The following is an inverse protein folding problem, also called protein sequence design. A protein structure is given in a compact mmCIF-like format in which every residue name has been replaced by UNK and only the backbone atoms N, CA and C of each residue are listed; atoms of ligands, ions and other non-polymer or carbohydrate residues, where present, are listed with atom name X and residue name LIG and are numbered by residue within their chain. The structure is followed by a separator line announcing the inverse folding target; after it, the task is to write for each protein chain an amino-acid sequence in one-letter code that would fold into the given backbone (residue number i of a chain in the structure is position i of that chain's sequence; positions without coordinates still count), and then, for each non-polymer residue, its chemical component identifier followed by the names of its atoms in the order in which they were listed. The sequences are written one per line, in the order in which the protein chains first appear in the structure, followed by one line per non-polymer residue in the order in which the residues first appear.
data_IF_370608196529
#
_entry.id   IF_370608196529
#
_cell.length_a   1.000
_cell.length_b   1.000
_cell.length_c   1.000
_cell.angle_alpha   90.00
_cell.angle_beta   90.00
_cell.angle_gamma   90.00
#
_symmetry.space_group_name_H-M   'P 1'
#
loop_
_entity.id
_entity.type
_entity.pdbx_description
1 polymer ?
#
# COMPACT_ATOMS: atom_id res chain seq x y z
N UNK A 1 -8.59 -19.30 3.80
CA UNK A 1 -8.53 -18.48 2.52
C UNK A 1 -8.12 -16.99 2.52
N UNK A 2 -7.09 -16.22 2.20
CA UNK A 2 -7.28 -14.72 2.46
C UNK A 2 -7.33 -14.55 0.93
N UNK A 3 -8.31 -13.25 0.45
CA UNK A 3 -8.53 -12.75 -0.22
C UNK A 3 -7.63 -11.52 -0.77
N UNK A 4 -7.19 -11.00 -1.57
CA UNK A 4 -6.53 -10.31 -1.94
C UNK A 4 -6.94 -9.25 -3.14
N UNK A 5 -6.73 -7.91 -2.96
CA UNK A 5 -7.10 -7.14 -4.40
C UNK A 5 -6.44 -5.55 -4.06
N UNK A 6 -6.31 -5.08 -5.55
CA UNK A 6 -5.54 -3.51 -5.77
C UNK A 6 -6.98 -2.79 -5.86
N UNK A 7 -6.62 -1.46 -5.28
CA UNK A 7 -7.24 -0.43 -5.47
C UNK A 7 -6.64 0.58 -6.79
N UNK A 8 -6.69 1.02 -7.99
CA UNK A 8 -5.82 1.48 -8.53
C UNK A 8 -5.89 3.43 -8.38
N UNK A 9 -5.10 3.79 -9.22
CA UNK A 9 -5.47 5.37 -9.42
C UNK A 9 -6.42 5.75 -9.05
N UNK A 10 -7.59 5.31 -10.03
CA UNK A 10 -8.68 5.68 -10.45
C UNK A 10 -9.58 4.84 -9.82
N UNK A 11 -9.75 4.63 -8.51
CA UNK A 11 -10.32 3.96 -7.67
C UNK A 11 -10.98 2.29 -7.87
N UNK A 12 -10.46 1.84 -9.22
CA UNK A 12 -10.73 0.85 -9.67
C UNK A 12 -10.04 -0.70 -9.21
N UNK A 13 -11.17 -1.64 -8.78
CA UNK A 13 -10.98 -3.03 -8.11
C UNK A 13 -9.77 -4.00 -9.04
N UNK A 14 -9.34 -4.31 -8.44
CA UNK A 14 -8.10 -5.29 -9.46
C UNK A 14 -8.17 -6.41 -8.48
N UNK A 15 -9.21 -7.69 -8.44
CA UNK A 15 -9.12 -9.06 -7.67
C UNK A 15 -7.82 -10.02 -8.34
N UNK A 16 -7.41 -9.78 -9.68
CA UNK A 16 -6.82 -10.94 -10.22
C UNK A 16 -5.53 -10.09 -10.97
N UNK A 17 -4.59 -11.28 -10.60
CA UNK A 17 -3.03 -10.93 -11.03
C UNK A 17 -2.53 -10.73 -9.65
N UNK A 18 -2.66 -10.87 -8.85
CA UNK A 18 -2.28 -9.70 -7.31
C UNK A 18 -0.85 -10.37 -6.88
N UNK A 19 0.45 -9.25 -7.47
CA UNK A 19 1.94 -9.63 -7.56
C UNK A 19 2.41 -8.46 -6.80
N UNK A 20 3.63 -9.32 -6.59
CA UNK A 20 5.21 -7.89 -6.00
C UNK A 20 4.74 -7.12 -7.67
N UNK A 21 4.89 -7.77 -8.82
CA UNK A 21 5.43 -6.99 -9.75
C UNK A 21 3.95 -6.05 -10.62
N UNK A 22 3.16 -6.31 -10.98
CA UNK A 22 1.45 -5.92 -10.65
C UNK A 22 1.30 -4.84 -9.28
N UNK A 23 2.25 -4.52 -8.31
CA UNK A 23 1.77 -3.32 -7.23
C UNK A 23 2.64 -2.58 -7.74
N UNK A 24 4.36 -3.21 -7.97
CA UNK A 24 5.33 -2.43 -8.83
C UNK A 24 4.70 -1.27 -10.22
N UNK A 25 3.81 -2.22 -11.03
CA UNK A 25 3.37 -1.30 -12.26
C UNK A 25 2.75 -0.34 -11.81
N UNK A 26 1.68 -0.96 -10.70
CA UNK A 26 0.62 0.32 -10.04
C UNK A 26 1.23 1.44 -9.46
N UNK A 27 2.39 1.16 -8.75
CA UNK A 27 3.12 2.72 -7.88
C UNK A 27 3.76 3.60 -9.27
N UNK A 28 3.82 2.56 -10.07
CA UNK A 28 4.96 4.09 -11.26
C UNK A 28 3.79 4.95 -12.00
N UNK A 29 2.15 4.57 -11.51
CA UNK A 29 1.55 4.93 -12.29
C UNK A 29 1.05 6.53 -11.27
N UNK A 30 1.48 6.52 -10.08
CA UNK A 30 1.50 7.71 -8.90
C UNK A 30 3.05 8.51 -9.01
N UNK A 31 3.93 7.88 -9.22
CA UNK A 31 4.96 8.50 -9.57
C UNK A 31 5.10 9.56 -10.33
N UNK A 32 4.58 9.10 -11.51
CA UNK A 32 4.95 10.39 -12.64
C UNK A 32 4.14 11.72 -12.41
N UNK A 33 4.93 12.51 -12.18
CA UNK A 33 4.37 13.65 -11.76
C UNK A 33 3.47 14.58 -12.77
N UNK A 34 3.38 13.84 -13.85
CA UNK A 34 2.06 14.78 -15.03
C UNK A 34 0.48 14.38 -14.45
N UNK A 35 -0.51 14.95 -14.05
CA UNK A 35 -2.01 15.25 -13.65
C UNK A 35 -2.11 15.49 -12.65
N UNK A 36 -3.66 15.87 -12.41
CA UNK A 36 -4.13 16.42 -11.22
C UNK A 36 -3.55 15.69 -9.83
N UNK A 37 -3.23 16.65 -9.05
CA UNK A 37 -2.82 16.30 -7.97
C UNK A 37 -3.77 15.65 -6.65
N UNK A 38 -4.92 15.58 -7.06
CA UNK A 38 -6.14 15.48 -5.69
C UNK A 38 -5.83 13.88 -5.31
N UNK A 39 -5.78 12.85 -6.12
CA UNK A 39 -6.20 11.36 -5.91
C UNK A 39 -5.28 10.43 -6.86
N UNK A 40 -3.39 10.76 -6.83
CA UNK A 40 -2.48 9.49 -7.03
C UNK A 40 -2.49 8.57 -5.61
N UNK A 41 -3.60 7.35 -5.05
CA UNK A 41 -3.15 6.72 -4.19
C UNK A 41 -3.63 5.39 -4.95
N UNK A 42 -2.51 4.34 -4.91
CA UNK A 42 -3.47 2.90 -5.06
C UNK A 42 -3.20 2.39 -3.22
N UNK A 43 -3.88 1.47 -3.28
CA UNK A 43 -3.90 0.63 -2.07
C UNK A 43 -4.13 -1.31 -2.42
N UNK A 44 -3.41 -1.70 -1.71
CA UNK A 44 -3.36 -3.04 -1.11
C UNK A 44 -3.91 -3.42 -0.29
N UNK A 45 -4.73 -4.25 -0.31
CA UNK A 45 -6.00 -4.38 0.23
C UNK A 45 -5.97 -5.92 0.63
N UNK A 46 -6.02 -6.88 1.88
CA UNK A 46 -6.50 -8.05 2.17
C UNK A 46 -7.96 -8.45 2.65
N UNK A 47 -8.84 -9.58 2.46
CA UNK A 47 -10.04 -9.67 3.20
C UNK A 47 -10.42 -9.68 5.13
N UNK A 48 -8.98 -9.69 5.51
CA UNK A 48 -8.93 -9.48 7.24
C UNK A 48 -9.14 -7.77 7.34
N UNK A 49 -8.94 -6.97 6.02
CA UNK A 49 -9.34 -5.53 6.64
C UNK A 49 -8.03 -4.94 6.60
N UNK A 50 -6.61 -5.59 6.46
CA UNK A 50 -5.83 -4.70 6.27
C UNK A 50 -5.35 -4.18 4.92
N UNK A 51 -4.81 -3.05 5.14
CA UNK A 51 -4.42 -2.16 4.11
C UNK A 51 -3.16 -1.24 3.74
N UNK A 52 -2.18 -1.23 2.85
CA UNK A 52 -1.08 -0.25 2.43
C UNK A 52 -1.74 0.68 1.18
N UNK A 53 -2.26 1.60 1.74
CA UNK A 53 -2.33 2.83 1.05
C UNK A 53 -0.96 3.32 0.31
N UNK A 54 -0.41 4.00 -0.58
CA UNK A 54 0.56 4.30 -1.08
C UNK A 54 0.28 5.47 -1.62
N UNK A 55 0.76 6.74 -1.58
CA UNK A 55 0.64 7.77 -1.72
C UNK A 55 2.04 8.40 -2.37
N UNK A 56 2.22 9.33 -3.26
CA UNK A 56 3.38 10.22 -4.15
C UNK A 56 4.77 9.60 -2.96
N UNK A 57 4.19 10.14 -1.84
CA UNK A 57 5.81 10.18 -0.79
C UNK A 57 5.41 9.54 0.58
N UNK A 58 4.67 8.86 0.45
CA UNK A 58 4.20 8.15 1.53
C UNK A 58 3.53 7.34 1.64
N UNK A 59 3.30 6.48 2.44
CA UNK A 59 2.87 4.74 2.89
C UNK A 59 1.77 4.56 3.63
N UNK A 60 0.91 4.62 4.16
CA UNK A 60 0.31 4.11 5.52
C UNK A 60 -0.39 2.56 5.39
N UNK A 61 0.32 2.11 6.93
CA UNK A 61 -0.52 1.00 7.07
C UNK A 61 -1.42 0.92 7.96
N UNK A 62 -2.83 0.36 7.89
CA UNK A 62 -3.91 0.42 8.53
C UNK A 62 -4.54 -1.00 8.42
N UNK A 63 -5.86 -0.95 9.15
CA UNK A 63 -6.90 -2.00 8.88
C UNK A 63 -7.85 -1.16 9.14
N UNK A 64 -8.88 -1.28 8.55
CA UNK A 64 -10.12 -0.75 8.34
C UNK A 64 -11.54 -1.27 9.22
N UNK A 65 -11.33 -2.64 9.52
CA UNK A 65 -12.09 -3.37 10.31
C UNK A 65 -11.47 -2.99 11.66
N UNK A 66 -10.43 -2.01 12.00
CA UNK A 66 -10.52 -1.53 13.65
C UNK A 66 -9.66 -0.52 13.50
N UNK A 67 -9.62 0.69 14.62
CA UNK A 67 -8.94 1.69 14.60
C UNK A 67 -7.43 1.28 14.95
N UNK A 68 -6.33 0.73 13.96
CA UNK A 68 -5.47 0.25 14.23
C UNK A 68 -4.87 0.83 12.68
N UNK A 69 -4.68 1.93 12.86
CA UNK A 69 -3.49 2.69 12.20
C UNK A 69 -1.90 2.52 12.68
N UNK A 70 -0.86 1.53 12.09
CA UNK A 70 0.23 1.06 12.30
C UNK A 70 1.29 2.78 12.53
N UNK A 71 0.88 3.47 11.31
CA UNK A 71 1.38 4.41 10.75
C UNK A 71 1.67 4.62 9.65
N UNK A 72 2.76 5.60 9.17
CA UNK A 72 3.25 6.06 7.88
C UNK A 72 4.72 5.99 7.71
N UNK A 73 5.15 5.57 6.69
CA UNK A 73 6.64 5.78 6.19
C UNK A 73 6.99 6.94 4.90
N UNK A 74 7.66 7.52 4.74
CA UNK A 74 8.04 8.72 4.23
C UNK A 74 9.26 8.19 3.69
N UNK A 75 9.75 9.22 1.75
CA UNK A 75 10.98 8.63 1.16
C UNK A 75 11.60 7.44 1.35
N UNK A 76 10.24 6.97 0.73
CA UNK A 76 10.71 5.39 0.37
C UNK A 76 11.15 5.25 -1.28
N UNK A 77 11.64 4.54 -1.47
CA UNK A 77 12.51 4.75 -3.24
C UNK A 77 11.02 3.53 -3.67
N UNK A 78 10.87 3.15 -4.61
CA UNK A 78 10.40 2.03 -5.35
C UNK A 78 10.54 1.15 -4.92
N UNK A 79 11.71 0.63 -5.19
CA UNK A 79 12.00 -1.29 -4.89
C UNK A 79 11.49 -1.22 -2.94
N UNK A 80 11.58 -0.17 -2.35
CA UNK A 80 11.01 -0.54 -0.69
C UNK A 80 9.41 -0.47 -0.97
N UNK A 81 8.78 0.47 -1.65
CA UNK A 81 7.23 0.41 -1.61
C UNK A 81 7.01 -1.09 -2.11
N UNK A 82 7.70 -1.25 -3.02
CA UNK A 82 7.35 -2.97 -3.80
C UNK A 82 7.61 -3.47 -2.68
N UNK A 83 8.10 -3.82 -2.02
CA UNK A 83 8.79 -4.63 -0.85
C UNK A 83 7.87 -4.48 0.29
N UNK A 84 7.20 -3.31 0.50
CA UNK A 84 5.85 -3.28 1.20
C UNK A 84 5.16 -4.03 0.74
N UNK A 85 4.47 -4.05 -0.55
CA UNK A 85 3.05 -4.49 -0.59
C UNK A 85 3.53 -6.02 -0.74
N UNK A 86 4.35 -6.63 -1.32
CA UNK A 86 5.10 -7.61 -1.14
C UNK A 86 4.83 -8.62 0.23
N UNK A 87 5.80 -8.25 0.97
CA UNK A 87 5.28 -8.33 2.19
C UNK A 87 3.80 -8.54 2.80
N UNK A 88 2.54 -7.53 2.69
CA UNK A 88 1.36 -7.84 2.69
C UNK A 88 0.86 -8.78 1.75
N UNK A 89 0.98 -9.24 0.57
CA UNK A 89 0.36 -10.06 -0.47
C UNK A 89 1.34 -11.33 0.10
N UNK A 90 1.71 -11.85 0.44
CA UNK A 90 2.40 -12.83 0.95
C UNK A 90 2.14 -13.43 2.84
N UNK A 91 1.45 -11.88 3.29
CA UNK A 91 1.10 -12.19 4.54
C UNK A 91 2.33 -12.19 5.65
N UNK A 92 2.92 -11.37 5.29
CA UNK A 92 4.55 -11.69 6.23
C UNK A 92 4.39 -10.10 6.98
N UNK A 93 3.17 -10.59 8.21
CA UNK A 93 2.45 -9.06 8.55
C UNK A 93 3.42 -8.88 10.10
N UNK A 94 4.48 -9.93 10.26
CA UNK A 94 5.84 -9.66 11.00
C UNK A 94 6.57 -9.16 10.42
N UNK A 95 6.98 -9.18 9.42
CA UNK A 95 8.29 -7.96 9.08
C UNK A 95 7.75 -6.56 8.78
N UNK A 96 6.22 -6.82 7.88
CA UNK A 96 5.35 -5.66 8.39
C UNK A 96 5.58 -4.47 9.14
N UNK A 97 5.22 -5.10 10.20
CA UNK A 97 5.13 -3.91 11.95
C UNK A 97 6.65 -4.08 12.11
N UNK A 98 7.87 -4.81 11.60
CA UNK A 98 9.22 -4.64 12.38
C UNK A 98 9.72 -3.11 10.84
N UNK A 99 9.03 -2.69 10.23
CA UNK A 99 9.37 -1.16 9.88
C UNK A 99 9.26 0.21 10.53
N UNK A 100 9.78 0.93 10.43
CA UNK A 100 9.99 2.07 11.70
C UNK A 100 8.84 3.38 11.40
N UNK A 101 7.51 2.57 11.02
CA UNK A 101 6.47 3.31 11.35
C UNK A 101 6.04 4.68 11.79
N UNK A 102 6.36 5.68 11.41
CA UNK A 102 5.95 6.99 12.02
C UNK A 102 4.28 7.06 12.50
N UNK A 103 4.39 7.35 13.97
CA UNK A 103 3.09 7.26 14.78
C UNK A 103 1.72 8.10 13.72
N UNK A 104 0.66 8.15 13.65
CA UNK A 104 0.07 9.13 13.42
C UNK A 104 0.23 10.61 14.01
N UNK A 105 0.44 10.77 15.41
CA UNK A 105 0.45 11.40 16.34
C UNK A 105 1.65 12.31 16.15
N UNK A 106 1.87 13.11 15.85
CA UNK A 106 2.89 14.69 15.40
C UNK A 106 1.85 15.54 15.30
#
# INVERSE_FOLDING_TARGET
MRELWFIDRHGDEIEEGITAQAAGDLLRTIEDANGDEEHRAITVCDSDGWSLEFYAESVRFDNVHTPEEIGRLRGLRHDERVSLADELIRGDFAALRSHPWESPEA
#
